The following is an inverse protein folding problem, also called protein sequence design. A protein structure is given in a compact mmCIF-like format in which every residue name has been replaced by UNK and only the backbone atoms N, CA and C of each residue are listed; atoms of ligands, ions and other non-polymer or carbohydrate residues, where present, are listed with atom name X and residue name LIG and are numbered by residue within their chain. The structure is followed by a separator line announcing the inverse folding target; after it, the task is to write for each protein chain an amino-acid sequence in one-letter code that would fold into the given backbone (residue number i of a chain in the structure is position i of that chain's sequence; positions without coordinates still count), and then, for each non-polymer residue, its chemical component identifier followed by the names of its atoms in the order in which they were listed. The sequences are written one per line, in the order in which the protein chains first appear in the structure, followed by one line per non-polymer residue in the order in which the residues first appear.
data_IF_230479411591
#
_entry.id   IF_230479411591
#
_cell.length_a   1.000
_cell.length_b   1.000
_cell.length_c   1.000
_cell.angle_alpha   90.00
_cell.angle_beta   90.00
_cell.angle_gamma   90.00
#
_symmetry.space_group_name_H-M   'P 1'
#
loop_
_entity.id
_entity.type
_entity.pdbx_description
1 polymer ?
#
# COMPACT_ATOMS: atom_id res chain seq x y z
N UNK A 1 14.75 -31.42 17.52
CA UNK A 1 14.19 -30.92 18.42
C UNK A 1 14.95 -31.02 19.37
N UNK A 2 15.59 -32.33 20.24
CA UNK A 2 16.89 -32.56 21.00
C UNK A 2 17.79 -31.25 20.78
N UNK A 3 18.34 -31.64 19.64
CA UNK A 3 19.83 -30.73 19.21
C UNK A 3 19.77 -29.08 19.52
N UNK A 4 18.34 -28.57 19.12
CA UNK A 4 17.99 -26.82 19.05
C UNK A 4 17.58 -26.63 20.72
N UNK A 5 17.30 -27.66 21.39
CA UNK A 5 17.08 -27.07 23.04
C UNK A 5 18.49 -27.19 23.71
N UNK A 6 19.64 -27.64 23.11
CA UNK A 6 20.99 -27.77 24.16
C UNK A 6 21.98 -26.98 23.33
N UNK A 7 21.33 -25.94 22.06
CA UNK A 7 22.34 -24.84 21.59
C UNK A 7 21.99 -23.78 22.82
N UNK A 8 23.46 -23.60 23.41
CA UNK A 8 23.90 -22.74 24.20
C UNK A 8 23.65 -21.58 23.67
N UNK A 9 23.19 -21.26 22.79
CA UNK A 9 22.95 -19.72 21.74
C UNK A 9 21.74 -19.37 21.59
N UNK A 10 21.00 -20.38 21.68
CA UNK A 10 19.70 -20.93 21.32
C UNK A 10 18.72 -19.12 21.95
N UNK A 11 18.81 -18.84 23.23
CA UNK A 11 18.10 -17.99 23.87
C UNK A 11 18.35 -16.42 23.47
N UNK A 12 20.18 -16.68 22.95
CA UNK A 12 20.39 -15.18 22.13
C UNK A 12 20.02 -14.81 20.87
N UNK A 13 19.75 -16.28 19.75
CA UNK A 13 18.97 -16.49 18.77
C UNK A 13 17.78 -15.89 18.59
N UNK A 14 16.98 -15.96 19.92
CA UNK A 14 15.30 -16.17 20.39
C UNK A 14 15.00 -14.52 20.77
N UNK A 15 16.08 -13.98 20.78
CA UNK A 15 16.23 -13.11 21.88
C UNK A 15 16.21 -11.65 20.16
N UNK A 16 17.72 -12.27 19.54
CA UNK A 16 17.45 -11.40 18.27
C UNK A 16 16.46 -10.74 17.25
N UNK A 17 16.26 -12.78 17.08
CA UNK A 17 14.54 -12.46 16.32
C UNK A 17 13.84 -11.99 16.87
N UNK A 18 13.42 -11.91 18.25
CA UNK A 18 12.44 -11.16 19.05
C UNK A 18 12.75 -9.48 18.65
N UNK A 19 14.00 -9.34 18.78
CA UNK A 19 14.29 -7.73 18.22
C UNK A 19 14.29 -7.48 16.81
N UNK A 20 14.78 -8.20 15.53
CA UNK A 20 13.80 -7.83 14.57
C UNK A 20 12.45 -7.90 14.60
N UNK A 21 11.50 -8.79 15.17
CA UNK A 21 10.22 -8.90 14.87
C UNK A 21 9.53 -7.37 15.56
N UNK A 22 10.14 -7.08 16.38
CA UNK A 22 9.64 -5.86 16.69
C UNK A 22 9.86 -4.51 16.01
N UNK A 23 10.51 -4.45 15.25
CA UNK A 23 11.02 -3.77 13.96
C UNK A 23 9.95 -4.01 12.94
N UNK A 24 9.70 -4.91 12.42
CA UNK A 24 8.97 -5.48 11.32
C UNK A 24 7.79 -5.25 11.33
N UNK A 25 7.30 -6.01 13.13
CA UNK A 25 5.53 -6.24 13.37
C UNK A 25 5.07 -5.03 12.72
N UNK A 26 5.54 -4.03 13.56
CA UNK A 26 4.51 -2.45 13.74
C UNK A 26 4.04 -2.04 11.91
N UNK A 27 4.94 -2.66 11.19
CA UNK A 27 4.62 -2.00 9.71
C UNK A 27 3.89 -3.48 8.75
N UNK A 28 4.17 -4.77 9.12
CA UNK A 28 3.52 -5.16 8.95
C UNK A 28 1.65 -5.72 9.13
N UNK A 29 1.41 -5.38 10.60
CA UNK A 29 0.10 -5.03 11.35
C UNK A 29 -0.62 -3.90 10.48
N UNK A 30 -0.27 -2.61 10.55
CA UNK A 30 -0.43 -1.38 9.82
C UNK A 30 -0.91 -1.80 8.99
N UNK A 31 -0.55 -2.26 7.80
CA UNK A 31 -0.35 -2.20 6.41
C UNK A 31 -1.51 -3.62 5.72
N UNK A 32 -1.76 -4.24 6.85
CA UNK A 32 -2.40 -5.09 6.80
C UNK A 32 -3.90 -4.97 7.01
N UNK A 33 -4.62 -3.74 7.65
CA UNK A 33 -5.62 -2.79 8.64
C UNK A 33 -6.45 -2.89 6.64
N UNK A 34 -8.21 -3.17 6.75
CA UNK A 34 -8.58 -2.01 6.04
C UNK A 34 -9.16 -0.50 6.01
N UNK A 35 -7.69 0.24 5.90
CA UNK A 35 -7.84 1.33 5.49
C UNK A 35 -6.92 2.04 4.95
N UNK A 36 -7.28 2.96 3.70
CA UNK A 36 -6.62 4.22 2.97
C UNK A 36 -4.77 4.21 3.70
N UNK A 37 -3.80 3.61 3.79
CA UNK A 37 -2.80 3.87 4.10
C UNK A 37 -1.53 4.32 2.45
N UNK A 38 -1.95 4.32 1.33
CA UNK A 38 -0.89 4.48 0.43
C UNK A 38 -0.54 5.79 0.60
N UNK A 39 -1.04 7.29 0.81
CA UNK A 39 0.10 7.91 0.64
C UNK A 39 1.17 8.26 2.16
N UNK A 40 0.71 7.39 3.22
CA UNK A 40 1.81 6.89 3.85
C UNK A 40 3.29 6.00 3.95
N UNK A 41 2.68 5.30 2.95
CA UNK A 41 3.92 4.04 2.49
C UNK A 41 4.92 4.71 2.19
N UNK A 42 5.82 5.20 1.64
CA UNK A 42 6.84 5.85 1.52
C UNK A 42 7.51 6.20 2.69
N UNK A 43 7.26 7.04 3.76
CA UNK A 43 7.50 7.40 4.86
C UNK A 43 7.63 5.94 5.65
N UNK A 44 6.66 5.24 5.91
CA UNK A 44 6.66 4.52 6.43
C UNK A 44 7.65 2.75 6.34
N UNK A 45 7.73 2.86 5.41
CA UNK A 45 8.70 2.10 4.57
C UNK A 45 9.78 2.21 4.77
N UNK A 46 10.66 3.42 4.61
CA UNK A 46 11.63 3.74 4.24
C UNK A 46 12.09 3.89 5.83
N UNK A 47 11.49 4.48 6.70
CA UNK A 47 11.57 4.34 8.50
C UNK A 47 12.52 2.69 8.55
N UNK A 48 11.40 1.92 7.94
CA UNK A 48 11.18 0.68 8.79
C UNK A 48 12.78 -0.37 8.18
N UNK A 49 13.30 0.18 6.94
CA UNK A 49 14.23 -0.44 6.12
C UNK A 49 15.63 0.57 6.94
N UNK A 50 15.74 1.77 6.99
CA UNK A 50 16.69 2.68 7.50
C UNK A 50 16.88 2.22 9.28
N UNK A 51 15.65 1.55 9.82
CA UNK A 51 15.65 0.89 11.27
C UNK A 51 16.97 -0.32 11.04
N UNK A 52 16.64 -1.21 9.75
CA UNK A 52 17.15 -2.55 10.00
C UNK A 52 18.55 -2.30 9.47
N UNK A 53 19.13 -1.20 8.61
CA UNK A 53 19.94 -1.04 7.77
C UNK A 53 21.16 -0.34 9.18
N UNK A 54 20.55 0.31 9.78
CA UNK A 54 21.23 1.26 10.90
C UNK A 54 22.55 -0.21 11.85
N UNK A 55 21.59 -1.09 11.93
CA UNK A 55 22.52 -2.34 12.56
C UNK A 55 23.48 -3.23 12.47
N UNK A 56 23.76 -2.91 10.62
CA UNK A 56 24.93 -3.22 10.38
C UNK A 56 25.14 -2.77 8.98
N UNK A 57 25.06 -1.34 8.83
CA UNK A 57 25.74 -0.70 8.10
C UNK A 57 26.81 0.36 8.57
N UNK A 58 27.96 0.80 8.24
CA UNK A 58 28.48 1.85 8.83
C UNK A 58 27.51 3.14 8.49
N UNK A 59 27.79 4.21 9.48
CA UNK A 59 26.95 5.53 9.84
C UNK A 59 27.68 6.24 8.57
N UNK A 60 29.06 6.24 7.97
CA UNK A 60 28.98 6.95 7.00
C UNK A 60 28.46 6.71 5.66
N UNK A 61 28.22 5.24 5.49
CA UNK A 61 27.82 4.92 4.10
C UNK A 61 26.24 5.51 4.11
N UNK A 62 25.15 5.49 5.63
CA UNK A 62 23.81 6.04 5.73
C UNK A 62 23.77 6.85 5.44
N UNK A 63 25.10 8.08 6.17
CA UNK A 63 24.56 9.43 5.85
C UNK A 63 24.65 10.00 4.42
N UNK A 64 25.99 9.41 3.39
CA UNK A 64 26.00 9.28 2.22
C UNK A 64 25.05 9.06 1.41
N UNK A 65 23.93 8.12 1.76
CA UNK A 65 22.76 7.67 1.33
C UNK A 65 21.20 8.65 1.76
N UNK A 66 21.32 9.24 0.93
CA UNK A 66 20.52 10.73 1.12
C UNK A 66 18.77 10.07 0.48
N UNK A 67 17.95 10.42 1.07
CA UNK A 67 16.62 10.14 1.26
C UNK A 67 16.22 8.30 0.09
N UNK A 68 15.06 8.43 -0.53
CA UNK A 68 14.44 6.90 -0.99
C UNK A 68 15.69 6.32 -2.12
N UNK A 69 15.74 7.59 -2.48
CA UNK A 69 16.66 6.78 -3.90
C UNK A 69 18.11 6.20 -3.36
N UNK A 70 18.76 7.42 -2.76
CA UNK A 70 20.13 6.92 -2.11
C UNK A 70 19.93 5.47 -1.48
N UNK A 71 18.76 5.48 -0.41
CA UNK A 71 18.94 4.19 -0.28
C UNK A 71 18.29 2.82 -1.08
N UNK A 72 17.62 2.91 -1.69
CA UNK A 72 17.54 1.96 -2.92
C UNK A 72 18.66 1.58 -3.93
N UNK A 73 19.58 2.64 -4.23
CA UNK A 73 20.76 2.07 -5.10
C UNK A 73 21.61 1.45 -4.05
N UNK A 74 21.46 1.78 -2.63
CA UNK A 74 23.00 0.85 -1.78
C UNK A 74 22.93 -0.38 -2.12
N UNK A 75 24.08 -0.73 -2.18
CA UNK A 75 24.30 -2.06 -2.00
C UNK A 75 24.88 -3.05 -0.88
N UNK A 76 23.58 -3.19 -0.41
CA UNK A 76 23.39 -3.70 0.86
C UNK A 76 24.18 -4.88 0.90
N UNK A 77 24.41 -5.64 0.66
CA UNK A 77 25.02 -6.73 0.07
C UNK A 77 26.78 -6.87 0.72
N UNK A 78 27.37 -5.25 -0.25
CA UNK A 78 28.97 -5.62 -0.24
C UNK A 78 29.41 -4.90 1.09
N UNK A 79 30.52 -6.11 1.48
CA UNK A 79 30.92 -6.14 2.85
C UNK A 79 31.61 -4.69 3.10
N UNK A 80 31.97 -3.74 2.24
CA UNK A 80 32.66 -2.45 2.20
C UNK A 80 31.75 -1.57 2.98
N UNK A 81 30.33 -1.79 2.56
CA UNK A 81 29.49 -1.17 3.26
C UNK A 81 29.25 -1.11 4.92
N UNK A 82 29.49 -2.27 5.78
CA UNK A 82 29.27 -3.45 6.72
C UNK A 82 30.31 -2.58 7.82
N UNK A 83 29.39 -2.77 9.27
CA UNK A 83 30.54 -2.30 10.61
C UNK A 83 30.80 -4.14 10.57
N UNK A 84 32.46 -3.93 10.77
CA UNK A 84 32.78 -5.50 11.62
C UNK A 84 31.76 -6.29 12.22
N UNK A 85 31.64 -7.61 12.48
CA UNK A 85 31.09 -8.55 13.00
C UNK A 85 30.54 -8.08 14.47
N UNK A 86 31.99 -7.96 15.43
CA UNK A 86 31.95 -7.25 16.38
C UNK A 86 30.86 -6.20 16.90
N UNK A 87 30.74 -4.98 15.67
CA UNK A 87 30.18 -3.93 16.37
C UNK A 87 28.29 -3.95 15.57
N UNK A 88 28.05 -5.44 14.81
CA UNK A 88 26.97 -5.71 14.94
C UNK A 88 25.40 -4.97 15.58
N UNK A 89 24.84 -4.59 15.77
CA UNK A 89 23.91 -4.23 16.60
C UNK A 89 22.73 -5.98 16.61
N UNK A 90 22.78 -6.77 17.11
CA UNK A 90 22.02 -7.33 17.52
C UNK A 90 20.97 -7.17 18.94
N UNK A 91 21.14 -6.27 19.30
CA UNK A 91 19.97 -5.48 20.22
C UNK A 91 20.55 -5.97 21.64
N UNK A 92 20.07 -5.22 22.41
CA UNK A 92 20.45 -5.26 23.89
C UNK A 92 20.31 -7.04 24.96
N UNK A 93 18.85 -7.41 24.38
CA UNK A 93 18.55 -8.22 24.72
C UNK A 93 19.45 -9.46 24.43
N UNK A 94 19.74 -9.79 23.08
CA UNK A 94 20.77 -10.90 22.81
C UNK A 94 21.79 -10.78 23.55
N UNK A 95 22.29 -9.20 23.45
CA UNK A 95 23.64 -9.02 23.93
C UNK A 95 23.42 -9.19 25.24
N UNK A 96 22.69 -9.15 26.47
CA UNK A 96 22.96 -9.60 27.54
C UNK A 96 22.93 -11.05 27.96
N UNK A 97 22.24 -11.73 27.03
CA UNK A 97 22.35 -13.33 26.79
C UNK A 97 23.41 -13.94 26.47
N UNK A 98 24.16 -13.39 25.15
CA UNK A 98 25.02 -13.45 25.25
C UNK A 98 26.63 -13.61 25.98
N UNK A 99 26.83 -12.39 26.83
CA UNK A 99 27.64 -12.01 27.57
C UNK A 99 27.63 -13.56 28.80
N UNK A 100 26.17 -14.00 29.15
CA UNK A 100 25.91 -14.85 30.05
C UNK A 100 26.36 -16.15 29.74
N UNK A 101 26.34 -16.25 28.27
CA UNK A 101 26.40 -17.58 28.09
C UNK A 101 27.67 -17.98 27.98
N UNK A 102 28.27 -19.23 28.58
CA UNK A 102 30.07 -19.91 28.77
C UNK A 102 29.97 -20.15 27.05
N UNK A 103 30.04 -19.78 26.46
CA UNK A 103 30.39 -20.24 24.86
C UNK A 103 32.26 -19.70 24.71
N UNK A 104 32.45 -20.07 23.47
CA UNK A 104 33.90 -19.90 22.91
C UNK A 104 33.86 -18.67 22.03
N UNK A 105 34.59 -18.29 22.14
CA UNK A 105 35.04 -16.59 21.49
C UNK A 105 34.78 -17.12 19.66
N UNK A 106 34.85 -18.43 19.50
CA UNK A 106 34.70 -18.62 18.01
C UNK A 106 33.06 -18.77 17.72
N UNK A 107 32.49 -19.13 18.57
CA UNK A 107 30.76 -19.26 18.64
C UNK A 107 30.11 -18.01 19.03
N UNK A 108 30.56 -16.90 19.93
CA UNK A 108 30.35 -15.77 19.33
C UNK A 108 30.41 -15.19 18.33
N UNK A 109 31.55 -15.21 17.76
CA UNK A 109 32.24 -14.78 16.25
C UNK A 109 31.19 -15.35 15.31
N UNK A 110 30.71 -16.33 15.29
CA UNK A 110 29.72 -16.96 14.38
C UNK A 110 28.35 -16.76 14.26
N UNK A 111 28.18 -16.80 15.59
CA UNK A 111 26.77 -15.73 15.68
C UNK A 111 26.41 -14.91 15.56
N UNK A 112 27.58 -13.73 15.79
CA UNK A 112 27.34 -12.37 14.95
C UNK A 112 27.53 -12.38 13.52
N UNK A 113 28.09 -13.35 12.99
CA UNK A 113 27.71 -13.22 11.12
C UNK A 113 26.75 -13.86 10.89
N UNK A 114 26.17 -14.97 11.62
CA UNK A 114 24.76 -15.40 11.62
C UNK A 114 23.71 -14.24 11.29
N UNK A 115 23.67 -13.02 12.64
CA UNK A 115 23.08 -12.48 12.73
C UNK A 115 23.14 -11.21 11.24
N UNK A 116 24.56 -11.36 11.19
CA UNK A 116 24.92 -9.59 10.38
C UNK A 116 23.89 -10.51 8.36
N UNK A 117 24.30 -11.67 8.55
CA UNK A 117 23.59 -12.18 7.26
C UNK A 117 22.09 -12.28 7.13
N UNK A 118 21.60 -12.62 8.46
CA UNK A 118 20.38 -12.35 8.47
C UNK A 118 19.55 -11.21 7.88
N UNK A 119 20.35 -10.26 8.70
CA UNK A 119 20.22 -8.48 8.23
C UNK A 119 20.28 -7.97 7.21
N UNK A 120 21.11 -8.46 6.55
CA UNK A 120 21.43 -8.23 5.04
C UNK A 120 20.61 -8.91 4.11
N UNK A 121 20.23 -10.38 4.56
CA UNK A 121 19.06 -10.92 3.45
C UNK A 121 18.05 -10.36 3.62
N UNK A 122 17.89 -9.88 4.96
CA UNK A 122 15.82 -9.53 5.28
C UNK A 122 16.03 -8.32 4.59
N UNK A 123 17.05 -7.13 4.79
CA UNK A 123 17.09 -5.87 4.30
C UNK A 123 17.18 -5.73 2.91
N UNK A 124 17.62 -6.79 1.77
CA UNK A 124 18.27 -6.79 0.74
C UNK A 124 16.83 -7.61 0.08
N UNK A 125 16.01 -8.25 0.75
CA UNK A 125 15.24 -8.93 0.46
C UNK A 125 13.45 -7.98 0.35
N UNK A 126 13.48 -7.27 1.45
CA UNK A 126 12.71 -5.97 1.54
C UNK A 126 12.64 -4.64 0.49
N UNK A 127 13.97 -4.71 0.04
CA UNK A 127 14.28 -3.08 -0.64
C UNK A 127 13.90 -4.14 -2.45
N UNK A 128 14.46 -5.31 -2.90
CA UNK A 128 14.49 -5.77 -4.15
C UNK A 128 12.57 -6.07 -4.32
N UNK A 129 11.83 -6.08 -3.44
CA UNK A 129 10.13 -6.29 -3.68
C UNK A 129 9.11 -4.87 -3.19
N UNK A 130 10.39 -3.83 -3.04
CA UNK A 130 9.71 -2.52 -2.28
C UNK A 130 8.74 -1.94 -3.42
N UNK A 131 7.43 -1.53 -2.96
CA UNK A 131 6.86 -0.90 -3.83
C UNK A 131 7.96 0.55 -4.02
N UNK A 132 8.44 1.11 -3.55
CA UNK A 132 9.28 2.67 -3.10
C UNK A 132 9.92 2.71 -4.69
N UNK A 133 10.20 1.51 -5.11
CA UNK A 133 10.89 1.32 -6.67
C UNK A 133 9.81 2.26 -7.71
N UNK A 134 8.67 2.09 -7.63
CA UNK A 134 7.96 2.82 -8.38
C UNK A 134 8.13 4.06 -7.97
N UNK A 135 7.96 5.26 -9.00
CA UNK A 135 8.48 6.44 -9.10
C UNK A 135 6.86 6.88 -8.34
N UNK A 136 5.62 6.88 -8.69
CA UNK A 136 4.53 7.03 -8.25
C UNK A 136 4.30 6.98 -6.77
N UNK A 137 4.85 6.06 -5.73
CA UNK A 137 4.44 5.50 -4.35
C UNK A 137 5.19 6.56 -3.62
N UNK A 138 6.85 7.15 -4.20
CA UNK A 138 7.66 8.00 -3.93
C UNK A 138 7.69 9.21 -3.78
N UNK A 139 6.28 9.76 -4.53
CA UNK A 139 5.54 11.08 -4.55
C UNK A 139 4.12 11.26 -4.28
N UNK A 140 3.61 9.78 -3.83
CA UNK A 140 1.74 9.82 -2.97
C UNK A 140 2.24 10.91 -2.01
N UNK A 141 3.58 10.56 -0.80
CA UNK A 141 3.43 11.29 0.01
C UNK A 141 3.26 12.85 0.30
N UNK A 142 3.18 13.22 -1.18
CA UNK A 142 2.40 14.07 -1.10
C UNK A 142 1.15 14.30 -0.75
N UNK A 143 0.38 13.53 -0.63
CA UNK A 143 -1.13 14.12 0.00
C UNK A 143 -1.21 13.00 0.90
N UNK A 144 0.03 12.95 1.87
CA UNK A 144 0.10 13.49 3.40
C UNK A 144 -0.53 14.38 3.83
N UNK A 145 -1.62 14.92 4.38
CA UNK A 145 -1.96 15.83 5.04
C UNK A 145 -1.25 16.66 6.12
N UNK A 146 -0.12 15.46 7.14
CA UNK A 146 0.80 16.17 7.52
C UNK A 146 1.85 16.86 6.87
N UNK A 147 2.42 15.89 5.44
CA UNK A 147 3.30 16.76 4.93
C UNK A 147 3.01 18.09 3.95
N UNK A 148 2.04 17.94 3.67
CA UNK A 148 0.78 19.45 3.01
C UNK A 148 0.93 20.10 3.79
N UNK A 149 0.75 20.00 5.14
CA UNK A 149 0.57 21.13 6.09
C UNK A 149 2.31 21.73 6.46
N UNK A 150 3.23 20.94 6.66
CA UNK A 150 4.22 21.26 6.96
C UNK A 150 5.58 21.39 5.90
N UNK A 151 5.15 21.03 4.85
CA UNK A 151 6.26 20.70 3.62
C UNK A 151 5.71 21.22 2.32
N UNK A 152 4.44 22.19 2.19
CA UNK A 152 3.73 22.25 0.47
C UNK A 152 4.52 22.46 -0.04
N UNK A 153 5.06 23.14 -0.76
CA UNK A 153 6.47 23.08 -1.67
C UNK A 153 6.93 21.66 -2.24
N UNK A 154 7.55 20.99 -1.23
CA UNK A 154 7.84 19.77 -1.39
C UNK A 154 6.57 18.68 -2.01
N UNK A 155 5.82 18.72 -1.13
CA UNK A 155 4.44 18.70 -1.78
C UNK A 155 3.75 18.27 -2.99
N UNK A 156 3.56 20.23 -3.25
CA UNK A 156 3.50 20.75 -4.76
C UNK A 156 4.27 19.88 -6.11
N UNK A 157 6.09 19.98 -5.85
CA UNK A 157 6.78 19.21 -6.44
C UNK A 157 6.42 17.51 -6.52
N UNK A 158 6.13 17.02 -5.67
CA UNK A 158 5.99 15.54 -5.53
C UNK A 158 4.26 15.28 -6.50
N UNK A 159 3.13 16.39 -6.04
CA UNK A 159 2.38 16.28 -6.83
C UNK A 159 2.22 16.07 -8.09
N UNK A 160 2.97 17.47 -8.85
CA UNK A 160 3.20 16.93 -10.22
C UNK A 160 3.21 16.17 -10.78
N UNK A 161 4.89 15.29 -10.02
CA UNK A 161 5.45 14.02 -11.01
C UNK A 161 4.14 12.72 -10.48
N UNK A 162 2.62 13.06 -9.78
CA UNK A 162 1.76 12.24 -9.63
C UNK A 162 0.96 12.21 -10.41
N UNK A 163 1.11 13.83 -11.36
CA UNK A 163 -0.15 13.64 -12.34
C UNK A 163 0.81 13.45 -13.62
N UNK A 164 1.95 13.77 -13.74
CA UNK A 164 2.82 13.24 -15.13
C UNK A 164 2.68 11.64 -15.22
N UNK A 165 2.41 10.78 -13.72
CA UNK A 165 2.68 9.45 -13.57
C UNK A 165 1.64 8.91 -14.40
N UNK A 166 0.33 9.19 -14.14
CA UNK A 166 -1.04 9.03 -14.14
C UNK A 166 -1.27 9.38 -15.94
N UNK A 167 -0.79 10.81 -16.35
CA UNK A 167 -0.83 11.31 -17.50
C UNK A 167 0.16 9.51 -18.55
N UNK A 168 1.03 9.87 -17.83
CA UNK A 168 2.14 8.61 -18.55
C UNK A 168 1.01 7.07 -19.09
N UNK A 169 0.09 6.88 -18.34
CA UNK A 169 -0.88 5.34 -18.07
C UNK A 169 -2.28 6.00 -18.54
N UNK A 170 -2.19 7.26 -19.20
CA UNK A 170 -4.07 7.43 -20.01
C UNK A 170 -5.16 7.46 -18.67
N UNK A 171 -5.00 8.00 -17.46
CA UNK A 171 -5.50 8.04 -16.32
C UNK A 171 -5.95 9.12 -16.39
N UNK A 172 -5.22 10.44 -16.82
CA UNK A 172 -5.48 12.01 -16.40
C UNK A 172 -5.28 12.52 -17.60
N UNK A 173 -5.77 13.37 -18.08
CA UNK A 173 -6.00 14.33 -19.80
C UNK A 173 -4.72 15.49 -19.50
N UNK A 174 -3.73 15.20 -20.48
CA UNK A 174 -2.62 16.47 -20.23
C UNK A 174 -3.52 18.13 -20.23
N UNK A 175 -4.78 18.26 -21.25
CA UNK A 175 -5.55 19.86 -20.71
C UNK A 175 -6.22 19.68 -19.25
N UNK A 176 -6.72 18.30 -18.49
CA UNK A 176 -6.90 18.25 -17.01
C UNK A 176 -5.80 18.83 -16.16
N UNK A 177 -4.49 18.62 -16.49
CA UNK A 177 -3.42 18.31 -15.33
C UNK A 177 -3.34 20.07 -14.76
N UNK A 178 -3.34 21.28 -15.28
CA UNK A 178 -3.28 22.25 -14.98
C UNK A 178 -4.19 22.66 -14.23
N UNK A 179 -5.57 22.24 -14.52
CA UNK A 179 -7.04 22.45 -13.22
C UNK A 179 -6.72 21.73 -12.37
N UNK A 180 -6.44 20.56 -12.04
CA UNK A 180 -5.68 20.19 -10.69
C UNK A 180 -5.26 20.46 -9.71
N UNK A 181 -3.96 20.68 -10.51
CA UNK A 181 -2.56 21.16 -9.92
C UNK A 181 -3.51 22.93 -9.23
N UNK A 182 -3.72 23.79 -9.77
CA UNK A 182 -4.63 24.86 -9.47
C UNK A 182 -5.00 24.92 -8.46
N UNK A 183 -6.33 23.93 -8.68
CA UNK A 183 -6.77 23.76 -7.33
C UNK A 183 -6.11 22.95 -5.91
N UNK A 184 -5.25 21.85 -6.10
CA UNK A 184 -3.94 21.40 -5.03
C UNK A 184 -3.56 23.06 -4.70
N UNK A 185 -2.80 23.69 -5.48
CA UNK A 185 -2.44 24.45 -5.24
C UNK A 185 -3.02 25.44 -3.95
N UNK A 186 -4.42 25.47 -4.47
CA UNK A 186 -5.04 26.31 -3.29
C UNK A 186 -5.72 25.72 -2.56
N UNK A 187 -5.48 24.22 -2.46
CA UNK A 187 -5.77 23.87 -0.98
C UNK A 187 -4.72 23.61 0.05
N UNK A 188 -3.95 24.00 -0.53
CA UNK A 188 -1.94 23.87 0.25
C UNK A 188 -2.47 24.97 0.87
N UNK A 189 -3.16 26.42 0.29
CA UNK A 189 -2.85 27.49 0.87
C UNK A 189 -4.02 27.81 1.59
N UNK A 190 -5.36 27.68 1.38
CA UNK A 190 -6.70 27.76 2.23
C UNK A 190 -6.98 26.77 3.24
N UNK A 191 -6.67 25.22 2.57
CA UNK A 191 -7.24 24.19 3.83
C UNK A 191 -5.84 23.87 5.07
N UNK A 192 -5.15 24.87 5.04
CA UNK A 192 -3.86 24.10 5.90
C UNK A 192 -4.04 23.95 7.72
N UNK A 193 -5.09 24.76 8.20
CA UNK A 193 -5.58 24.63 9.53
C UNK A 193 -6.24 23.07 9.44
N UNK A 194 -7.06 22.46 8.69
CA UNK A 194 -7.63 21.67 8.75
C UNK A 194 -6.77 19.94 8.34
N UNK A 195 -5.82 20.12 7.36
CA UNK A 195 -4.40 19.39 7.07
C UNK A 195 -3.50 19.29 8.58
N UNK A 196 -3.49 20.42 9.52
CA UNK A 196 -3.19 20.01 10.62
C UNK A 196 -3.40 19.11 11.74
N UNK A 197 -4.75 19.12 11.27
CA UNK A 197 -5.73 18.55 12.30
C UNK A 197 -6.24 16.99 11.97
N UNK A 198 -5.55 16.48 10.99
CA UNK A 198 -5.52 15.11 10.75
C UNK A 198 -4.66 14.04 11.95
N UNK A 199 -4.87 13.21 12.42
CA UNK A 199 -4.56 12.22 12.86
C UNK A 199 -4.66 11.09 12.42
N UNK A 200 -3.90 10.13 11.71
CA UNK A 200 -4.07 8.91 11.24
C UNK A 200 -4.57 7.85 11.97
N UNK A 201 -4.56 8.47 13.48
CA UNK A 201 -4.90 6.77 14.49
C UNK A 201 -6.81 7.35 14.82
N UNK A 202 -7.23 8.37 14.90
CA UNK A 202 -8.34 9.08 14.37
C UNK A 202 -9.31 8.55 13.53
N UNK A 203 -8.66 9.41 12.63
CA UNK A 203 -9.28 10.00 11.19
C UNK A 203 -8.84 8.77 10.33
N UNK A 204 -10.01 8.12 9.24
CA UNK A 204 -9.89 7.64 8.03
C UNK A 204 -9.40 8.37 7.23
N UNK A 205 -8.25 8.28 6.14
CA UNK A 205 -8.05 9.32 4.93
C UNK A 205 -8.79 9.30 3.97
N UNK A 206 -9.94 8.32 4.00
CA UNK A 206 -10.61 9.00 2.62
C UNK A 206 -11.95 9.41 3.33
N UNK A 207 -12.45 9.05 4.52
CA UNK A 207 -13.42 10.39 5.32
C UNK A 207 -12.85 11.58 5.62
N UNK A 208 -11.56 11.64 5.92
CA UNK A 208 -10.65 12.83 6.05
C UNK A 208 -10.71 13.74 4.28
N UNK A 209 -10.57 13.23 3.19
CA UNK A 209 -10.06 13.98 2.21
C UNK A 209 -11.80 13.74 1.59
N UNK A 210 -13.54 12.92 1.85
CA UNK A 210 -14.15 13.08 1.66
C UNK A 210 -15.28 14.72 2.18
N UNK A 211 -14.46 14.62 3.53
CA UNK A 211 -15.57 16.07 4.01
C UNK A 211 -14.34 17.06 3.71
N UNK A 212 -13.24 17.20 3.37
CA UNK A 212 -12.14 18.46 3.00
C UNK A 212 -12.75 18.28 1.33
N UNK A 213 -12.94 17.67 1.00
CA UNK A 213 -13.25 18.18 -0.74
C UNK A 213 -14.35 17.77 -1.24
N UNK A 214 -15.00 17.20 -1.45
CA UNK A 214 -16.46 16.26 -1.98
C UNK A 214 -17.60 17.51 -1.70
N UNK A 215 -17.61 18.31 -0.76
CA UNK A 215 -18.80 19.62 -0.31
C UNK A 215 -18.44 20.58 -1.14
N UNK A 216 -16.91 20.92 -1.40
CA UNK A 216 -16.56 21.91 -1.83
C UNK A 216 -16.01 21.56 -3.45
N UNK A 217 -17.07 23.04 -4.69
CA UNK A 217 -17.21 22.62 -5.59
C UNK A 217 -15.77 23.36 -6.22
N UNK A 218 -14.71 23.85 -5.87
CA UNK A 218 -13.73 24.51 -6.01
C UNK A 218 -12.42 23.36 -6.08
N UNK A 219 -12.78 21.92 -5.75
CA UNK A 219 -11.73 21.20 -5.77
C UNK A 219 -12.46 19.74 -6.44
N UNK A 220 -12.98 20.15 -7.74
CA UNK A 220 -14.17 18.81 -8.09
C UNK A 220 -13.11 17.75 -8.88
N UNK A 221 -11.79 18.34 -9.58
CA UNK A 221 -10.91 17.96 -10.11
C UNK A 221 -9.77 17.33 -9.14
N UNK A 222 -9.59 17.64 -8.61
CA UNK A 222 -8.32 17.30 -7.69
C UNK A 222 -9.04 15.74 -7.18
N UNK A 223 -10.40 16.24 -6.80
CA UNK A 223 -11.25 14.92 -5.88
C UNK A 223 -11.38 13.89 -6.69
N UNK A 224 -11.41 14.09 -7.89
CA UNK A 224 -11.68 12.74 -8.84
C UNK A 224 -10.32 11.77 -8.73
N UNK A 225 -9.18 13.15 -9.18
CA UNK A 225 -7.80 12.22 -8.80
C UNK A 225 -7.43 11.48 -7.42
N UNK A 226 -7.82 12.03 -6.84
CA UNK A 226 -7.48 11.50 -5.04
C UNK A 226 -8.52 10.39 -4.99
N UNK A 227 -9.62 10.21 -5.41
CA UNK A 227 -10.53 8.97 -5.38
C UNK A 227 -9.76 7.90 -6.42
N UNK A 228 -9.04 8.38 -7.85
CA UNK A 228 -8.10 7.40 -7.98
C UNK A 228 -7.37 6.58 -6.90
N UNK A 229 -6.64 7.69 -6.51
CA UNK A 229 -5.09 7.17 -5.93
C UNK A 229 -5.59 6.71 -4.39
N UNK A 230 -6.59 7.05 -4.18
CA UNK A 230 -7.23 6.21 -2.73
C UNK A 230 -7.59 4.52 -3.09
N UNK A 231 -7.98 4.42 -4.59
CA UNK A 231 -8.52 2.81 -4.38
C UNK A 231 -7.31 1.78 -4.62
N UNK A 232 -5.82 2.28 -5.00
CA UNK A 232 -4.55 2.06 -4.93
C UNK A 232 -4.46 1.04 -3.74
N UNK A 233 -4.08 -0.47 -4.33
CA UNK A 233 -3.51 -1.23 -2.75
C UNK A 233 -2.28 -1.08 -1.82
N UNK A 234 -2.31 -1.12 -0.73
CA UNK A 234 -0.96 -1.21 -0.38
C UNK A 234 -0.75 -1.65 0.23
N UNK A 235 -1.31 -2.88 0.57
CA UNK A 235 -0.74 -4.21 1.40
C UNK A 235 -1.67 -5.68 0.83
N UNK A 236 -1.30 -6.64 1.26
CA UNK A 236 -1.81 -8.06 0.13
C UNK A 236 -3.06 -8.02 1.06
N UNK A 237 -3.50 -7.89 2.34
CA UNK A 237 -4.54 -7.84 3.05
C UNK A 237 -6.12 -7.88 1.98
N UNK A 238 -5.59 -6.56 1.24
CA UNK A 238 -6.85 -6.10 0.90
C UNK A 238 -6.99 -6.54 -0.32
N UNK A 239 -6.23 -7.16 -0.71
CA UNK A 239 -6.32 -8.56 -2.47
C UNK A 239 -6.34 -9.23 -1.95
N UNK A 240 -6.04 -10.28 -0.80
CA UNK A 240 -6.63 -11.52 -0.84
C UNK A 240 -8.00 -11.49 -0.27
N UNK A 241 -8.13 -10.23 1.06
CA UNK A 241 -9.86 -10.46 0.95
C UNK A 241 -10.40 -10.18 -0.03
N UNK A 242 -9.99 -9.38 -0.66
CA UNK A 242 -10.68 -9.14 -2.41
C UNK A 242 -11.05 -10.59 -3.07
N UNK A 243 -9.86 -11.16 -2.80
CA UNK A 243 -9.87 -12.49 -3.56
C UNK A 243 -10.48 -13.90 -2.99
N UNK A 244 -10.87 -13.54 -1.22
CA UNK A 244 -11.54 -14.43 -0.65
C UNK A 244 -12.84 -14.23 -1.03
N UNK A 245 -13.38 -13.35 -0.88
CA UNK A 245 -14.79 -12.67 -1.36
C UNK A 245 -15.04 -12.84 -2.61
N UNK A 246 -14.05 -12.63 -3.70
CA UNK A 246 -14.46 -12.62 -5.25
C UNK A 246 -14.94 -14.52 -5.19
N UNK A 247 -13.79 -15.38 -4.45
CA UNK A 247 -13.91 -16.74 -4.26
C UNK A 247 -15.44 -17.47 -3.66
N UNK A 248 -15.55 -16.46 -3.13
CA UNK A 248 -16.74 -16.64 -2.15
C UNK A 248 -18.09 -16.54 -3.27
N UNK A 249 -18.21 -15.88 -4.19
CA UNK A 249 -19.30 -15.65 -5.54
C UNK A 249 -18.93 -16.26 -6.43
N UNK A 250 -17.61 -16.92 -6.68
CA UNK A 250 -17.29 -17.90 -7.81
C UNK A 250 -17.66 -19.05 -8.29
N UNK A 251 -19.15 -18.43 -9.34
CA UNK A 251 -19.33 -19.93 -9.58
C UNK A 251 -19.11 -19.87 -11.20
N UNK A 252 -18.72 -21.36 -11.36
CA UNK A 252 -18.46 -21.76 -12.99
C UNK A 252 -19.13 -21.09 -13.61
N UNK A 253 -19.18 -20.50 -14.56
CA UNK A 253 -19.94 -20.34 -16.25
C UNK A 253 -21.11 -18.88 -15.76
N UNK A 254 -20.36 -17.82 -15.24
CA UNK A 254 -20.78 -16.60 -15.01
C UNK A 254 -19.97 -15.61 -15.77
N UNK A 255 -20.84 -14.64 -16.41
CA UNK A 255 -20.42 -13.43 -16.87
C UNK A 255 -19.69 -12.62 -15.80
N UNK A 256 -18.83 -11.71 -16.28
CA UNK A 256 -18.28 -10.52 -15.69
C UNK A 256 -19.48 -9.81 -14.75
N UNK A 257 -20.46 -9.81 -15.76
CA UNK A 257 -21.79 -8.64 -15.04
C UNK A 257 -22.26 -9.37 -14.10
N UNK A 258 -22.47 -10.27 -13.99
CA UNK A 258 -22.82 -11.17 -13.11
C UNK A 258 -21.88 -11.19 -11.71
N UNK A 259 -20.71 -11.43 -11.61
CA UNK A 259 -19.46 -11.12 -10.63
C UNK A 259 -19.55 -9.85 -10.27
N UNK A 260 -19.76 -8.79 -10.77
CA UNK A 260 -19.71 -7.19 -10.35
C UNK A 260 -21.63 -7.13 -9.66
N UNK A 261 -22.56 -7.76 -10.47
CA UNK A 261 -23.07 -7.27 -9.56
C UNK A 261 -23.57 -8.09 -7.94
N UNK A 262 -23.00 -9.13 -8.25
CA UNK A 262 -23.34 -10.50 -6.65
C UNK A 262 -22.01 -9.45 -6.02
N UNK A 263 -21.44 -9.08 -6.18
CA UNK A 263 -20.07 -8.32 -5.53
C UNK A 263 -20.81 -6.66 -4.86
N UNK A 264 -21.49 -5.86 -5.31
CA UNK A 264 -22.26 -5.32 -5.31
C UNK A 264 -23.37 -5.01 -3.97
N UNK A 265 -24.07 -6.49 -4.28
CA UNK A 265 -24.95 -6.82 -3.38
C UNK A 265 -24.43 -7.20 -1.91
N UNK A 266 -23.42 -8.47 -2.00
CA UNK A 266 -22.44 -8.57 -0.67
C UNK A 266 -22.17 -7.47 0.08
N UNK A 267 -21.22 -6.71 -0.46
CA UNK A 267 -21.02 -5.40 -0.13
C UNK A 267 -21.94 -4.89 0.23
N UNK A 268 -23.11 -4.22 -0.02
CA UNK A 268 -24.36 -3.73 0.71
C UNK A 268 -25.13 -4.31 1.60
N UNK A 269 -25.33 -6.04 1.71
CA UNK A 269 -25.43 -6.22 2.47
C UNK A 269 -24.16 -6.41 3.71
N UNK A 270 -23.25 -6.70 3.64
CA UNK A 270 -22.21 -6.47 4.76
C UNK A 270 -22.52 -5.01 5.59
N UNK A 271 -21.97 -3.87 4.62
CA UNK A 271 -22.22 -2.67 5.36
C UNK A 271 -23.59 -2.24 5.73
N UNK A 272 -24.74 -3.05 5.76
CA UNK A 272 -25.80 -2.74 6.44
C UNK A 272 -25.40 -3.82 7.83
N UNK A 273 -24.59 -4.31 8.00
CA UNK A 273 -24.39 -5.38 9.28
C UNK A 273 -25.00 -6.77 9.06
N UNK A 274 -25.23 -7.28 7.99
CA UNK A 274 -25.91 -8.50 7.52
C UNK A 274 -27.08 -8.63 7.12
N UNK A 275 -27.65 -9.93 6.86
CA UNK A 275 -29.20 -9.62 5.67
C UNK A 275 -29.86 -9.29 6.35
N UNK A 276 -30.59 -9.86 7.83
CA UNK A 276 -31.40 -9.05 8.39
C UNK A 276 -31.47 -7.68 8.86
N UNK A 277 -30.63 -7.08 8.15
CA UNK A 277 -29.94 -5.41 8.70
C UNK A 277 -30.51 -4.85 7.69
N UNK A 278 -30.58 -5.61 6.43
CA UNK A 278 -30.81 -5.03 4.84
C UNK A 278 -32.27 -4.09 4.92
N UNK A 279 -32.44 -3.27 4.93
CA UNK A 279 -33.80 -2.39 4.70
C UNK A 279 -34.98 -2.43 3.35
N UNK A 280 -36.08 -2.74 3.56
CA UNK A 280 -36.45 -3.27 2.10
C UNK A 280 -37.32 -2.00 1.90
N UNK A 281 -36.60 -1.09 1.46
CA UNK A 281 -37.14 0.24 0.46
C UNK A 281 -38.56 0.07 -0.53
N UNK A 282 -39.22 1.16 -0.96
CA UNK A 282 -39.75 1.43 -1.51
C UNK A 282 -39.32 1.40 -2.60
N UNK A 283 -38.52 1.76 -2.79
CA UNK A 283 -37.02 1.96 -4.11
C UNK A 283 -36.68 0.50 -4.59
N UNK A 284 -36.68 0.07 -3.22
CA UNK A 284 -36.18 -1.66 -3.53
C UNK A 284 -36.92 -2.69 -4.21
N UNK A 285 -38.57 -2.15 -3.39
CA UNK A 285 -39.06 -3.01 -3.92
C UNK A 285 -40.19 -2.76 -5.23
N UNK A 286 -39.80 -1.37 -6.22
CA UNK A 286 -39.80 -0.94 -7.36
C UNK A 286 -38.84 -1.79 -8.04
N UNK A 287 -37.53 -1.38 -7.84
CA UNK A 287 -36.54 -2.15 -8.86
C UNK A 287 -37.02 -3.32 -9.03
N UNK A 288 -37.06 -4.14 -8.13
CA UNK A 288 -37.40 -5.85 -8.13
C UNK A 288 -38.37 -6.15 -8.86
N UNK A 289 -39.65 -5.45 -8.95
CA UNK A 289 -40.82 -5.64 -9.43
C UNK A 289 -40.34 -5.05 -11.13
N UNK A 290 -39.62 -4.25 -11.63
CA UNK A 290 -38.66 -3.69 -12.46
C UNK A 290 -37.70 -4.48 -13.58
N UNK A 291 -37.53 -5.90 -12.25
CA UNK A 291 -36.20 -6.73 -12.88
C UNK A 291 -36.41 -7.49 -13.96
N UNK A 292 -37.50 -7.91 -14.10
CA UNK A 292 -37.75 -8.86 -15.26
C UNK A 292 -37.83 -8.24 -16.51
N UNK A 293 -38.24 -6.77 -16.75
CA UNK A 293 -38.57 -5.74 -17.93
C UNK A 293 -36.88 -5.37 -18.01
N UNK A 294 -35.95 -5.21 -17.24
CA UNK A 294 -34.41 -5.00 -17.45
C UNK A 294 -33.42 -5.82 -17.78
N UNK A 295 -34.09 -7.47 -17.49
CA UNK A 295 -33.45 -8.42 -18.30
C UNK A 295 -34.10 -8.61 -19.40
N UNK A 296 -35.27 -8.97 -19.97
CA UNK A 296 -36.19 -8.42 -21.26
C UNK A 296 -35.26 -7.68 -22.03
N UNK A 297 -35.06 -6.46 -21.89
CA UNK A 297 -34.56 -4.98 -22.51
C UNK A 297 -33.16 -5.62 -22.30
N UNK A 298 -31.91 -5.79 -21.62
CA UNK A 298 -30.97 -6.54 -22.05
C UNK A 298 -30.69 -7.81 -22.92
N UNK A 299 -31.61 -8.98 -23.05
CA UNK A 299 -31.42 -10.09 -24.06
C UNK A 299 -31.90 -9.15 -24.97
N UNK A 300 -32.85 -8.45 -25.65
CA UNK A 300 -32.17 -7.84 -26.46
C UNK A 300 -31.03 -7.13 -27.32
N UNK A 301 -31.08 -5.88 -26.55
CA UNK A 301 -29.73 -5.58 -27.18
C UNK A 301 -28.84 -5.94 -27.03
N UNK A 302 -28.49 -7.03 -26.49
CA UNK A 302 -27.42 -8.10 -26.62
C UNK A 302 -27.56 -9.34 -27.68
N UNK A 303 -28.99 -9.55 -27.97
CA UNK A 303 -28.85 -9.62 -29.75
C UNK A 303 -28.62 -8.95 -30.46
N UNK A 304 -29.27 -7.85 -30.86
CA UNK A 304 -28.53 -6.46 -31.30
C UNK A 304 -26.99 -6.61 -31.54
N UNK A 305 -26.45 -6.80 -30.62
CA UNK A 305 -25.00 -6.46 -30.81
C UNK A 305 -24.49 -7.71 -31.54
N UNK A 306 -25.13 -8.46 -31.23
CA UNK A 306 -24.52 -9.99 -31.73
C UNK A 306 -24.44 -9.93 -33.32
N UNK A 307 -25.68 -9.45 -33.54
CA UNK A 307 -26.11 -9.17 -34.90
C UNK A 307 -25.33 -8.25 -36.22
N UNK A 308 -25.30 -6.83 -35.27
CA UNK A 308 -24.28 -6.29 -35.54
C UNK A 308 -22.68 -6.34 -35.70
N UNK A 309 -22.28 -7.23 -34.69
CA UNK A 309 -21.10 -7.63 -35.00
C UNK A 309 -20.62 -8.84 -35.85
N UNK A 310 -21.95 -9.99 -35.98
CA UNK A 310 -21.83 -10.70 -37.48
C UNK A 310 -22.19 -10.51 -38.47
N UNK A 311 -22.22 -9.01 -38.42
CA UNK A 311 -22.30 -8.09 -40.25
C UNK A 311 -21.45 -7.44 -40.53
N UNK A 312 -20.47 -7.03 -39.57
CA UNK A 312 -19.23 -6.64 -39.59
C UNK A 312 -17.96 -7.48 -39.55
N UNK A 313 -18.13 -8.75 -38.99
CA UNK A 313 -17.31 -9.75 -39.53
C UNK A 313 -17.14 -10.45 -40.74
N UNK A 314 -18.32 -10.07 -41.20
CA UNK A 314 -18.58 -10.57 -42.27
C UNK A 314 -18.67 -10.02 -43.61
N UNK A 315 -18.45 -8.57 -43.28
CA UNK A 315 -17.95 -7.29 -44.24
C UNK A 315 -16.36 -7.21 -44.41
N UNK A 316 -15.63 -7.71 -43.31
CA UNK A 316 -14.12 -7.73 -43.15
C UNK A 316 -13.78 -8.91 -43.69
N UNK A 317 -14.63 -10.10 -44.01
CA UNK A 317 -14.05 -11.12 -44.74
C UNK A 317 -14.18 -10.67 -46.34
N UNK A 318 -14.63 -9.96 -46.77
CA UNK A 318 -15.01 -9.61 -48.31
C UNK A 318 -13.79 -8.42 -48.99
N UNK A 319 -12.79 -7.79 -48.18
CA UNK A 319 -11.85 -6.98 -48.27
C UNK A 319 -10.65 -8.19 -48.13
#
# INVERSE_FOLDING_TARGET
LSDFCQDPLLLAKLKFALGIAMILKPFLTEYQLDKQLVFFLKRDLECLVRKLLARFVKCSVLSASTGVVGMLKMDVADPNNHVSSEKVDIGHAAEQVLKAAKVSAKDVFAFRMECKQFLVSTTKKILEKSPLTYHLVRNLSSLDPRQMASKPDDCLAGFRKVLDALIAVGRLGEHERDSVLGEYTELLQEKKHNLRQFDKHTLDLDEFYLELLKGDSSYIHLWKVIRLLLILSHGQATVERGLSVNRQVSVENLKDISYVSQRIVCDAVSKAGGILNVAITKELRKSVAAAHNRYRAYLEDTKKQVMEQTKASKRSHIE
#
